data_IF_921380488544
#
_entry.id   IF_921380488544
#
_cell.length_a   1.000
_cell.length_b   1.000
_cell.length_c   1.000
_cell.angle_alpha   90.00
_cell.angle_beta   90.00
_cell.angle_gamma   90.00
#
_symmetry.space_group_name_H-M   'P 1'
#
loop_
_entity.id
_entity.type
_entity.pdbx_description
1 polymer ?
#
# COMPACT_ATOMS: atom_id res chain seq x y z
N UNK A 1 -8.82 13.51 2.66
CA UNK A 1 -9.38 14.29 3.20
C UNK A 1 -8.63 15.92 3.19
N UNK A 2 -9.52 16.62 3.01
CA UNK A 2 -8.70 18.44 2.94
C UNK A 2 -9.04 19.30 3.92
N UNK A 3 -8.53 19.67 4.10
CA UNK A 3 -8.05 20.67 5.50
C UNK A 3 -6.81 21.71 5.46
N UNK A 4 -7.17 22.55 6.31
CA UNK A 4 -6.16 23.64 6.86
C UNK A 4 -4.95 23.17 7.67
N UNK A 5 -3.56 23.47 7.96
CA UNK A 5 -2.72 23.39 8.25
C UNK A 5 -3.21 23.19 9.78
N UNK A 6 -3.19 22.04 10.52
CA UNK A 6 -3.39 22.07 12.19
C UNK A 6 -4.72 21.93 12.34
N UNK A 7 -5.48 21.79 11.68
CA UNK A 7 -7.26 21.55 11.89
C UNK A 7 -7.28 20.10 12.06
N UNK A 8 -6.60 19.23 12.81
CA UNK A 8 -6.21 18.10 13.29
C UNK A 8 -6.80 16.52 12.41
N UNK A 9 -6.14 17.04 11.30
CA UNK A 9 -7.40 15.63 10.34
C UNK A 9 -6.06 14.32 10.92
N UNK A 10 -5.28 14.22 11.03
CA UNK A 10 -4.50 13.16 11.52
C UNK A 10 -5.25 11.85 12.50
N UNK A 11 -5.55 12.97 13.67
CA UNK A 11 -6.53 11.94 14.66
C UNK A 11 -7.58 11.35 14.47
N UNK A 12 -8.65 11.70 13.95
CA UNK A 12 -9.55 11.04 12.94
C UNK A 12 -9.28 10.02 12.20
N UNK A 13 -8.27 10.38 11.41
CA UNK A 13 -7.64 8.67 10.68
C UNK A 13 -7.22 7.63 11.14
N UNK A 14 -6.38 8.27 12.19
CA UNK A 14 -5.42 7.65 13.35
C UNK A 14 -6.61 6.36 13.82
N UNK A 15 -7.81 6.82 14.11
CA UNK A 15 -9.02 6.16 14.96
C UNK A 15 -9.55 5.43 14.13
N UNK A 16 -9.62 5.89 12.72
CA UNK A 16 -10.69 4.76 11.72
C UNK A 16 -9.60 3.90 11.43
N UNK A 17 -8.34 3.85 11.32
CA UNK A 17 -6.57 3.10 11.11
C UNK A 17 -6.88 1.85 12.11
N UNK A 18 -7.37 2.57 13.67
CA UNK A 18 -7.02 1.40 14.70
C UNK A 18 -6.94 0.42 14.59
N UNK A 19 -8.36 -0.33 14.02
CA UNK A 19 -8.54 -1.95 13.66
C UNK A 19 -7.88 -2.57 13.30
N UNK A 20 -7.30 -1.95 12.32
CA UNK A 20 -6.56 -2.22 10.83
C UNK A 20 -5.38 -2.66 11.53
N UNK A 21 -4.52 -1.44 12.19
CA UNK A 21 -3.47 -1.68 12.91
C UNK A 21 -3.35 -2.94 13.96
N UNK A 22 -4.45 -2.64 15.09
CA UNK A 22 -4.77 -3.99 16.04
C UNK A 22 -4.62 -5.67 14.95
N UNK A 23 -5.11 -5.73 13.60
CA UNK A 23 -5.14 -6.78 13.23
C UNK A 23 -3.61 -6.88 12.69
N UNK A 24 -3.30 -6.11 12.12
CA UNK A 24 -1.41 -5.87 11.48
C UNK A 24 -0.44 -6.30 12.56
N UNK A 25 -0.42 -5.98 13.99
CA UNK A 25 0.04 -6.31 14.99
C UNK A 25 -0.30 -7.84 15.07
N UNK A 26 -1.27 -8.29 14.83
CA UNK A 26 -1.90 -10.17 15.32
C UNK A 26 -1.10 -10.22 14.15
N UNK A 27 -0.92 -10.09 13.22
CA UNK A 27 0.07 -10.80 11.83
C UNK A 27 1.31 -10.81 12.39
N UNK A 28 1.69 -10.20 12.86
CA UNK A 28 3.23 -9.33 13.31
C UNK A 28 3.64 -10.79 14.14
N UNK A 29 3.07 -10.45 15.53
CA UNK A 29 3.31 -11.38 16.61
C UNK A 29 3.00 -12.95 16.25
N UNK A 30 1.91 -13.29 15.14
CA UNK A 30 2.11 -14.67 14.70
C UNK A 30 3.08 -14.79 14.04
N UNK A 31 3.70 -14.01 13.04
CA UNK A 31 4.91 -14.39 11.90
C UNK A 31 6.40 -14.45 13.04
N UNK A 32 6.57 -13.76 13.44
CA UNK A 32 7.69 -13.69 14.88
C UNK A 32 7.01 -14.59 15.21
N UNK A 33 6.31 -15.49 15.83
CA UNK A 33 6.06 -17.14 16.73
C UNK A 33 6.81 -17.55 15.16
N UNK A 34 6.10 -17.69 14.63
CA UNK A 34 5.92 -18.88 13.53
C UNK A 34 7.53 -19.11 12.81
N UNK A 35 8.15 -17.60 13.38
CA UNK A 35 9.98 -17.84 12.20
C UNK A 35 10.54 -17.71 13.22
N UNK A 36 10.45 -17.95 14.95
CA UNK A 36 10.92 -18.33 15.95
C UNK A 36 11.15 -20.19 15.70
N UNK A 37 9.82 -20.66 15.73
CA UNK A 37 9.72 -22.45 14.97
C UNK A 37 10.35 -22.86 14.30
N UNK A 38 10.44 -22.05 13.41
CA UNK A 38 11.23 -21.98 11.75
C UNK A 38 12.70 -22.15 12.33
N UNK A 39 13.52 -21.31 12.73
CA UNK A 39 14.45 -21.34 13.23
C UNK A 39 15.17 -22.25 13.92
N UNK A 40 14.06 -22.75 15.28
CA UNK A 40 14.36 -23.90 16.26
C UNK A 40 14.58 -24.92 15.25
N UNK A 41 13.73 -25.01 14.32
CA UNK A 41 13.68 -26.31 13.44
C UNK A 41 14.60 -26.49 12.50
N UNK A 42 15.16 -25.72 12.10
CA UNK A 42 16.46 -25.55 11.15
C UNK A 42 17.55 -26.02 11.94
N UNK A 43 17.90 -25.08 13.39
CA UNK A 43 18.68 -25.27 14.36
C UNK A 43 18.72 -27.08 14.98
N UNK A 44 18.01 -27.74 14.85
CA UNK A 44 18.13 -29.09 14.96
C UNK A 44 17.87 -29.90 14.03
N UNK A 45 18.13 -29.71 12.82
CA UNK A 45 18.14 -30.17 11.32
C UNK A 45 18.65 -31.81 11.54
N UNK A 46 18.08 -33.19 12.00
CA UNK A 46 18.86 -34.01 11.75
C UNK A 46 18.40 -34.56 10.46
N UNK A 47 19.17 -35.30 9.28
CA UNK A 47 18.82 -35.62 7.93
C UNK A 47 17.44 -36.57 8.22
N UNK A 48 16.37 -36.01 7.41
CA UNK A 48 15.08 -36.46 7.36
C UNK A 48 14.06 -35.82 8.00
N UNK A 49 13.93 -34.86 8.24
CA UNK A 49 13.23 -34.04 8.77
C UNK A 49 12.47 -33.17 7.75
N UNK A 50 10.95 -33.39 7.42
CA UNK A 50 9.84 -32.37 6.69
C UNK A 50 10.72 -30.82 6.46
N UNK A 51 10.78 -30.40 5.04
CA UNK A 51 10.92 -28.86 5.01
C UNK A 51 9.83 -28.19 5.66
N UNK A 52 10.52 -27.89 7.07
CA UNK A 52 9.29 -25.97 7.11
C UNK A 52 9.20 -25.32 6.18
N UNK A 53 8.49 -24.91 5.70
CA UNK A 53 8.54 -23.22 4.69
C UNK A 53 8.78 -22.63 5.69
N UNK A 54 9.77 -21.33 5.00
CA UNK A 54 10.09 -20.16 6.03
C UNK A 54 8.56 -19.32 5.78
N UNK A 55 8.57 -18.86 6.65
CA UNK A 55 6.85 -18.26 7.21
C UNK A 55 6.76 -16.80 6.17
N UNK A 56 5.99 -16.07 5.90
CA UNK A 56 6.24 -14.77 5.07
C UNK A 56 5.21 -13.79 5.96
N UNK A 57 5.68 -12.69 6.34
CA UNK A 57 5.09 -11.42 7.15
C UNK A 57 4.36 -10.91 6.33
N UNK A 58 2.82 -10.85 6.12
CA UNK A 58 1.69 -10.36 5.43
C UNK A 58 1.28 -9.08 6.52
N UNK A 59 1.41 -8.07 5.31
CA UNK A 59 1.07 -6.62 5.87
C UNK A 59 0.04 -6.51 4.82
N UNK A 60 -1.04 -5.50 5.55
CA UNK A 60 -2.28 -5.29 5.06
C UNK A 60 -2.00 -3.60 4.84
N UNK A 61 -1.07 -2.66 5.22
CA UNK A 61 -1.15 -1.54 5.05
C UNK A 61 0.25 -0.99 4.57
N UNK A 62 0.29 -0.09 3.86
CA UNK A 62 1.59 0.48 2.97
C UNK A 62 1.62 1.57 3.03
N UNK A 63 2.72 2.77 3.83
CA UNK A 63 2.65 3.97 4.12
C UNK A 63 4.11 4.69 3.03
N UNK A 64 5.09 3.75 2.62
CA UNK A 64 6.13 4.37 1.72
C UNK A 64 6.45 2.70 1.33
N UNK A 65 6.40 2.92 -0.25
CA UNK A 65 6.28 1.61 -0.81
C UNK A 65 7.06 2.15 -2.47
N UNK A 66 7.47 0.74 -2.73
CA UNK A 66 7.65 0.80 -4.48
C UNK A 66 6.87 0.14 -5.05
N UNK A 67 7.03 0.01 -6.21
CA UNK A 67 5.34 -0.88 -7.45
C UNK A 67 5.78 -2.17 -6.97
N UNK A 68 7.18 -2.51 -7.01
CA UNK A 68 7.79 -4.16 -6.37
C UNK A 68 6.90 -4.34 -5.32
N UNK A 69 6.88 -3.47 -4.54
CA UNK A 69 6.71 -3.96 -2.95
C UNK A 69 5.12 -4.01 -2.46
N UNK A 70 4.62 -3.12 -3.86
CA UNK A 70 3.22 -3.22 -3.72
C UNK A 70 2.49 -4.52 -4.14
N UNK A 71 3.10 -5.06 -5.25
CA UNK A 71 2.92 -6.53 -6.02
C UNK A 71 3.37 -7.30 -4.80
N UNK A 72 4.46 -7.65 -4.41
CA UNK A 72 5.05 -8.77 -3.31
C UNK A 72 3.93 -8.56 -2.32
N UNK A 73 3.75 -7.27 -1.01
CA UNK A 73 2.87 -7.26 -0.55
C UNK A 73 1.51 -8.08 -0.51
N UNK A 74 0.37 -7.42 -1.92
CA UNK A 74 -0.49 -8.34 -2.65
C UNK A 74 0.00 -9.78 -2.52
N UNK A 75 0.46 -9.84 -3.28
CA UNK A 75 0.20 -11.44 -3.48
C UNK A 75 0.59 -12.20 -2.60
N UNK A 76 1.29 -11.82 -1.63
CA UNK A 76 0.94 -12.28 -0.18
C UNK A 76 -0.13 -12.71 0.89
N UNK A 77 -0.48 -11.18 0.26
CA UNK A 77 -2.08 -10.62 1.17
C UNK A 77 -3.09 -10.32 -0.10
N UNK A 78 -4.07 -11.81 -0.48
CA UNK A 78 -4.49 -11.65 -1.52
C UNK A 78 -5.99 -10.53 -0.80
N UNK A 79 -6.33 -10.31 -0.24
CA UNK A 79 -7.37 -9.69 0.59
C UNK A 79 -7.98 -8.64 0.57
N UNK A 80 -6.36 -7.60 -0.04
CA UNK A 80 -6.11 -6.13 -0.57
C UNK A 80 -5.30 -5.58 0.34
N UNK A 81 -5.22 -4.27 -0.32
CA UNK A 81 -3.98 -3.80 0.67
C UNK A 81 -4.74 -2.46 1.02
N UNK A 82 -4.00 -1.74 1.84
CA UNK A 82 -4.42 -0.21 1.73
C UNK A 82 -3.33 0.59 1.79
N UNK A 83 -3.32 1.69 1.73
CA UNK A 83 -1.99 2.77 1.22
C UNK A 83 -2.34 4.02 2.14
N UNK A 84 -1.88 4.87 3.43
CA UNK A 84 -2.10 5.41 3.62
C UNK A 84 -1.57 6.27 3.93
N UNK A 85 -1.70 7.82 3.01
CA UNK A 85 -0.78 8.60 3.03
C UNK A 85 -1.00 9.96 3.93
N UNK A 86 -0.19 10.59 4.57
CA UNK A 86 -0.58 12.08 5.52
C UNK A 86 -0.85 12.60 4.46
N UNK A 87 0.45 12.87 3.26
CA UNK A 87 -0.06 13.99 2.58
C UNK A 87 -0.10 13.33 0.85
N UNK A 88 -0.79 12.92 0.35
CA UNK A 88 -1.23 12.50 -0.92
C UNK A 88 -0.61 12.59 -2.33
N UNK A 89 -0.34 14.04 -1.80
CA UNK A 89 0.54 15.07 -2.86
C UNK A 89 2.03 13.95 -3.30
N UNK A 90 2.99 13.29 -2.14
CA UNK A 90 3.44 12.76 -2.05
C UNK A 90 3.79 11.68 -2.98
N UNK A 91 2.44 10.82 -3.01
CA UNK A 91 2.47 9.84 -4.16
C UNK A 91 2.47 10.42 -5.42
N UNK A 92 2.31 11.67 -5.64
CA UNK A 92 1.71 12.12 -6.78
C UNK A 92 3.42 12.75 -7.47
N UNK A 93 4.13 13.33 -6.62
CA UNK A 93 5.62 14.06 -6.90
C UNK A 93 6.44 13.37 -7.26
N UNK A 94 6.77 11.86 -7.24
CA UNK A 94 7.34 10.72 -7.85
C UNK A 94 7.13 10.23 -9.41
N UNK A 95 7.55 11.76 -10.06
CA UNK A 95 7.91 11.29 -11.50
C UNK A 95 8.92 11.60 -12.27
N UNK A 96 9.45 10.58 -13.39
CA UNK A 96 10.47 10.17 -14.07
C UNK A 96 10.99 11.44 -14.76
N UNK A 97 11.64 11.03 -15.12
CA UNK A 97 12.85 12.07 -16.10
C UNK A 97 11.85 12.51 -17.38
N UNK A 98 10.92 11.46 -17.64
CA UNK A 98 9.98 12.21 -18.65
C UNK A 98 9.08 12.63 -18.20
N UNK A 99 8.74 12.78 -17.56
CA UNK A 99 7.39 13.59 -16.91
C UNK A 99 6.24 12.83 -16.70
N UNK A 100 6.90 11.09 -16.26
CA UNK A 100 5.47 9.87 -16.29
C UNK A 100 5.76 9.87 -14.84
N UNK A 101 4.65 9.39 -14.64
CA UNK A 101 4.20 8.95 -13.09
C UNK A 101 4.07 7.61 -12.96
N UNK A 102 4.64 6.24 -13.23
CA UNK A 102 4.69 5.08 -13.43
C UNK A 102 3.66 4.33 -12.34
N UNK A 103 4.11 5.06 -11.05
CA UNK A 103 3.22 4.81 -10.10
C UNK A 103 1.61 5.14 -9.57
N UNK A 104 1.28 5.99 -10.77
CA UNK A 104 0.16 6.23 -10.67
C UNK A 104 -0.57 5.82 -11.76
N UNK A 105 0.02 5.27 -13.10
CA UNK A 105 -0.52 4.55 -13.84
C UNK A 105 -0.46 3.38 -13.34
N UNK A 106 -0.06 3.01 -12.85
CA UNK A 106 -0.14 1.47 -12.26
C UNK A 106 -1.58 1.43 -11.50
N UNK A 107 -1.55 2.54 -11.13
CA UNK A 107 -3.06 2.75 -9.66
C UNK A 107 -4.13 2.84 -10.59
N UNK A 108 -3.62 3.86 -11.73
CA UNK A 108 -5.04 3.49 -12.87
C UNK A 108 -5.68 2.50 -13.39
N UNK A 109 -4.91 1.62 -13.54
CA UNK A 109 -4.58 0.08 -14.38
C UNK A 109 -5.22 -0.72 -13.42
N UNK A 110 -4.99 -0.44 -11.88
CA UNK A 110 -5.59 -1.29 -11.24
C UNK A 110 -7.06 -1.14 -10.53
N UNK A 111 -7.50 -0.02 -10.54
CA UNK A 111 -8.56 0.46 -10.43
C UNK A 111 -9.53 0.21 -12.06
N UNK A 112 -8.89 0.29 -12.96
CA UNK A 112 -10.22 -0.28 -14.35
C UNK A 112 -9.74 -2.16 -14.18
N UNK A 113 -9.43 -2.88 -13.09
CA UNK A 113 -9.65 -4.46 -13.15
C UNK A 113 -8.04 -4.81 -13.91
N UNK A 114 -7.03 -4.32 -13.96
CA UNK A 114 -6.03 -5.02 -14.46
C UNK A 114 -5.05 -6.02 -13.85
N UNK A 115 -5.25 -6.76 -13.84
CA UNK A 115 -4.25 -7.48 -12.81
C UNK A 115 -2.71 -6.95 -12.62
N UNK A 116 -1.92 -7.33 -11.26
CA UNK A 116 -0.92 -6.53 -10.79
C UNK A 116 0.34 -7.59 -10.69
N UNK A 117 1.43 -7.07 -11.59
CA UNK A 117 2.34 -8.44 -11.77
C UNK A 117 3.68 -7.49 -11.59
N UNK A 118 4.68 -8.32 -11.24
CA UNK A 118 6.35 -8.00 -11.23
C UNK A 118 6.91 -8.70 -12.27
N UNK A 119 7.46 -8.03 -13.09
CA UNK A 119 7.71 -8.78 -14.69
C UNK A 119 9.64 -8.52 -13.87
N UNK A 120 9.50 -7.71 -13.08
CA UNK A 120 11.62 -7.15 -13.43
C UNK A 120 12.29 -7.67 -12.22
N UNK A 121 11.91 -8.78 -11.20
CA UNK A 121 12.17 -9.88 -10.18
C UNK A 121 12.79 -10.85 -11.40
N UNK A 122 13.73 -11.27 -11.06
CA UNK A 122 14.05 -12.60 -11.33
C UNK A 122 14.07 -13.62 -10.67
N UNK A 123 12.40 -13.78 -9.90
CA UNK A 123 11.96 -15.03 -9.75
C UNK A 123 11.74 -16.36 -10.17
N UNK A 124 11.90 -17.26 -9.53
CA UNK A 124 11.71 -18.44 -10.50
C UNK A 124 10.42 -18.65 -10.40
N UNK A 125 8.97 -17.86 -9.90
CA UNK A 125 7.93 -17.93 -9.97
C UNK A 125 7.44 -16.40 -10.27
N UNK A 126 6.87 -16.06 -11.12
CA UNK A 126 6.25 -14.49 -11.50
C UNK A 126 5.67 -14.14 -10.05
N UNK A 127 5.29 -13.00 -9.37
CA UNK A 127 4.36 -12.67 -8.61
C UNK A 127 3.16 -11.83 -9.22
N UNK A 128 2.03 -12.74 -9.25
CA UNK A 128 1.09 -11.61 -10.23
C UNK A 128 -0.15 -11.99 -9.11
N UNK A 129 -0.95 -10.82 -9.36
CA UNK A 129 -2.41 -11.06 -8.53
C UNK A 129 -3.20 -10.57 -9.71
N UNK A 130 -4.62 -11.65 -9.69
CA UNK A 130 -5.11 -11.25 -10.75
C UNK A 130 -6.80 -10.14 -10.24
N UNK A 131 -7.18 -10.39 -9.33
CA UNK A 131 -8.14 -9.33 -8.58
C UNK A 131 -7.41 -8.25 -8.15
N UNK A 132 -6.46 -7.14 -7.94
CA UNK A 132 -5.80 -6.64 -7.35
C UNK A 132 -7.13 -5.45 -6.35
N UNK A 133 -7.08 -5.44 -5.25
CA UNK A 133 -7.92 -4.37 -4.42
C UNK A 133 -6.81 -3.33 -3.61
N UNK A 134 -6.88 -2.77 -3.69
CA UNK A 134 -6.00 -1.26 -3.30
C UNK A 134 -6.67 -0.26 -2.88
N UNK A 135 -6.61 -0.13 -2.06
CA UNK A 135 -7.19 0.92 -1.35
C UNK A 135 -6.61 2.37 -0.63
N UNK A 136 -6.60 3.77 -1.04
CA UNK A 136 -5.98 4.68 -0.77
C UNK A 136 -6.69 5.51 -0.20
N UNK A 137 -5.84 6.02 1.08
CA UNK A 137 -6.56 7.41 2.00
C UNK A 137 -5.46 8.48 2.10
N UNK A 138 -6.03 8.99 1.52
CA UNK A 138 -4.70 10.45 1.86
C UNK A 138 -5.46 11.77 3.03
N UNK A 139 -4.46 12.33 3.41
CA UNK A 139 -5.24 14.25 3.76
C UNK A 139 -4.14 14.99 2.86
N UNK A 140 -4.39 16.30 2.20
CA UNK A 140 -4.12 17.12 2.38
C UNK A 140 -4.25 18.49 2.59
N UNK A 141 -3.35 19.58 2.04
CA UNK A 141 -3.56 20.89 2.68
C UNK A 141 -4.67 21.63 1.66
N UNK A 142 -5.67 22.31 2.33
CA UNK A 142 -6.39 23.07 0.92
C UNK A 142 -5.70 24.09 0.14
N UNK A 143 -4.59 24.63 0.81
CA UNK A 143 -3.96 25.66 -0.42
C UNK A 143 -2.96 25.02 -1.27
N UNK A 144 -2.71 23.40 -1.31
CA UNK A 144 -2.63 22.44 -2.23
C UNK A 144 -3.21 21.66 -2.99
N UNK A 145 -4.03 21.60 -2.23
CA UNK A 145 -5.64 21.60 -3.45
C UNK A 145 -4.89 21.97 -5.22
N UNK A 146 -4.58 23.10 -5.14
CA UNK A 146 -4.33 23.83 -6.28
C UNK A 146 -3.16 22.50 -7.21
N UNK A 147 -2.74 22.67 -6.36
CA UNK A 147 -1.61 21.29 -7.12
C UNK A 147 -2.05 19.77 -7.60
N UNK A 148 -3.03 19.47 -7.25
CA UNK A 148 -3.76 18.63 -7.74
C UNK A 148 -4.76 18.81 -9.08
N UNK A 149 -5.30 20.50 -8.96
CA UNK A 149 -5.97 20.52 -10.01
C UNK A 149 -5.05 21.15 -11.41
N UNK A 150 -3.50 20.68 -11.49
CA UNK A 150 -3.21 20.40 -12.91
C UNK A 150 -3.37 19.93 -13.59
N UNK A 151 -3.42 20.15 -15.05
CA UNK A 151 -3.85 19.24 -15.87
C UNK A 151 -3.11 18.07 -16.30
N UNK A 152 -2.26 17.95 -16.08
CA UNK A 152 -1.61 16.47 -16.16
C UNK A 152 -2.14 15.35 -14.74
N UNK A 153 -3.08 16.14 -13.96
CA UNK A 153 -3.41 15.04 -13.01
C UNK A 153 -5.00 15.27 -13.78
N UNK A 154 -5.32 16.15 -14.01
CA UNK A 154 -6.74 16.02 -14.45
C UNK A 154 -6.84 14.97 -16.13
N UNK A 155 -5.91 15.52 -16.85
CA UNK A 155 -6.04 14.38 -18.41
C UNK A 155 -5.76 13.52 -18.24
N UNK A 156 -5.36 12.48 -16.58
CA UNK A 156 -5.24 11.55 -16.52
C UNK A 156 -6.39 10.57 -15.98
N UNK A 157 -7.46 11.67 -15.86
CA UNK A 157 -8.90 10.91 -15.29
C UNK A 157 -8.38 10.43 -13.69
N UNK A 158 -7.07 10.93 -13.25
CA UNK A 158 -7.06 10.28 -11.50
C UNK A 158 -8.07 11.06 -10.99
N UNK A 159 -8.34 12.06 -10.68
CA UNK A 159 -9.00 13.13 -10.00
C UNK A 159 -10.81 12.64 -9.80
N UNK A 160 -11.03 12.30 -11.38
CA UNK A 160 -12.74 11.75 -11.26
C UNK A 160 -12.34 10.33 -10.51
N UNK A 161 -11.28 9.44 -9.95
CA UNK A 161 -11.55 8.51 -9.64
C UNK A 161 -11.28 9.07 -7.65
N UNK A 162 -11.23 9.86 -7.43
CA UNK A 162 -11.22 10.27 -5.70
C UNK A 162 -12.07 10.96 -5.18
N UNK A 163 -12.65 11.08 -3.85
CA UNK A 163 -13.55 11.35 -3.09
C UNK A 163 -12.87 12.20 -2.18
N UNK A 164 -12.99 13.48 -2.67
CA UNK A 164 -12.74 14.52 -2.14
C UNK A 164 -13.51 14.77 -0.67
N UNK A 165 -13.27 14.63 0.54
CA UNK A 165 -14.01 15.63 1.61
C UNK A 165 -13.19 16.79 2.21
N UNK A 166 -14.18 17.70 2.34
CA UNK A 166 -13.81 19.01 3.08
C UNK A 166 -14.54 18.82 4.66
N UNK A 167 -14.16 18.80 5.90
CA UNK A 167 -15.10 18.52 6.78
C UNK A 167 -15.45 20.10 7.29
N UNK A 168 -16.32 20.43 7.60
CA UNK A 168 -16.73 21.36 8.12
C UNK A 168 -16.11 21.99 9.34
N UNK A 169 -15.64 23.08 9.68
CA UNK A 169 -14.89 23.32 10.92
C UNK A 169 -15.64 23.75 11.52
N UNK A 170 -16.46 23.77 12.84
CA UNK A 170 -17.14 24.19 13.92
C UNK A 170 -16.53 25.45 13.96
#
# INVERSE_FOLDING_TARGET
LVGRPGMGKTPPLQLAYKPIREYERKLFDKFCYELDLYEAACATKESGSKEMKKPILKRVTLDDFTLEALVLEHYNNLRGIAINYDEILGLLANTDRYGKNPMLERLLSIWSGCHLENTRVKNDRPQRVEEPCVNIIGTTQTKRMKELMVSKFMDTGFLDRILVVYPKSK
#
